data_IF_268758578823
#
_entry.id   IF_268758578823
#
_cell.length_a   1.000
_cell.length_b   1.000
_cell.length_c   1.000
_cell.angle_alpha   90.00
_cell.angle_beta   90.00
_cell.angle_gamma   90.00
#
_symmetry.space_group_name_H-M   'P 1'
#
loop_
_entity.id
_entity.type
_entity.pdbx_description
1 polymer ?
#
# COMPACT_ATOMS: atom_id res chain seq x y z
N UNK A 1 36.60 -4.46 13.21
CA UNK A 1 35.65 -5.28 13.55
C UNK A 1 36.13 -6.87 13.30
N UNK A 2 35.78 -7.28 13.66
CA UNK A 2 36.37 -9.04 13.68
C UNK A 2 35.90 -9.70 13.32
N UNK A 3 36.23 -10.27 11.52
CA UNK A 3 35.25 -10.83 11.00
C UNK A 3 34.26 -12.08 11.07
N UNK A 4 34.27 -12.78 12.21
CA UNK A 4 33.72 -13.53 12.73
C UNK A 4 31.95 -13.77 13.30
N UNK A 5 31.90 -12.09 14.01
CA UNK A 5 30.58 -11.76 14.59
C UNK A 5 29.56 -11.86 13.51
N UNK A 6 28.95 -12.66 13.54
CA UNK A 6 27.28 -12.24 13.01
C UNK A 6 26.55 -11.41 12.95
N UNK A 7 26.10 -10.04 12.34
CA UNK A 7 25.68 -9.06 12.37
C UNK A 7 24.09 -9.33 13.22
N UNK A 8 23.54 -9.18 14.05
CA UNK A 8 21.95 -9.20 13.97
C UNK A 8 21.39 -8.16 14.38
N UNK A 9 19.71 -7.98 15.26
CA UNK A 9 19.22 -6.81 14.99
C UNK A 9 19.60 -6.34 16.79
N UNK A 10 20.17 -7.08 17.61
CA UNK A 10 21.07 -6.15 18.40
C UNK A 10 21.64 -5.41 18.03
N UNK A 11 22.90 -5.62 17.11
CA UNK A 11 23.73 -4.58 17.12
C UNK A 11 23.16 -3.42 16.09
N UNK A 12 22.24 -4.16 15.09
CA UNK A 12 21.67 -2.47 14.70
C UNK A 12 21.14 -1.51 15.70
N UNK A 13 20.21 -2.13 16.55
CA UNK A 13 19.48 -1.43 17.89
C UNK A 13 20.67 -0.28 18.77
N UNK A 14 22.13 -1.37 18.95
CA UNK A 14 23.17 -0.78 19.81
C UNK A 14 23.54 0.49 18.46
N UNK A 15 23.64 -0.19 17.22
CA UNK A 15 23.87 1.11 16.63
C UNK A 15 23.02 2.23 16.41
N UNK A 16 21.47 2.05 16.11
CA UNK A 16 20.46 3.39 16.46
C UNK A 16 20.41 4.25 17.81
N UNK A 17 20.90 3.22 19.10
CA UNK A 17 21.05 3.71 20.00
C UNK A 17 22.40 4.77 20.12
N UNK A 18 23.48 4.54 19.62
CA UNK A 18 24.86 5.67 19.26
C UNK A 18 24.93 6.65 18.50
N UNK A 19 24.23 6.18 17.45
CA UNK A 19 23.54 7.35 16.71
C UNK A 19 22.65 8.73 17.20
N UNK A 20 21.72 8.57 17.76
CA UNK A 20 21.47 9.07 18.47
C UNK A 20 21.35 9.31 20.22
N UNK A 21 22.50 9.40 20.57
CA UNK A 21 23.28 9.69 21.87
C UNK A 21 23.48 11.35 21.94
N UNK A 22 22.67 11.70 22.78
CA UNK A 22 22.56 13.20 23.21
C UNK A 22 24.08 13.99 23.11
N UNK A 23 25.01 13.25 23.18
CA UNK A 23 26.62 13.65 23.38
C UNK A 23 27.82 13.86 22.11
N UNK A 24 27.00 12.37 21.52
CA UNK A 24 28.33 12.03 20.53
C UNK A 24 27.47 11.73 19.10
N UNK A 25 25.96 11.57 19.52
CA UNK A 25 25.30 11.40 18.04
C UNK A 25 25.73 11.84 16.85
N UNK A 26 24.92 11.49 15.83
CA UNK A 26 24.61 12.29 14.65
C UNK A 26 24.00 13.22 14.57
N UNK A 27 23.73 14.56 14.66
CA UNK A 27 22.66 15.44 14.56
C UNK A 27 21.80 15.58 13.75
N UNK A 28 22.06 14.89 12.44
CA UNK A 28 20.48 14.68 11.78
C UNK A 28 19.46 13.65 12.42
N UNK A 29 20.01 12.95 13.14
CA UNK A 29 19.45 11.76 13.20
C UNK A 29 19.00 11.81 14.93
N UNK A 30 19.75 12.64 15.50
CA UNK A 30 18.71 13.68 16.83
C UNK A 30 17.65 14.42 16.87
N UNK A 31 17.54 15.14 15.46
CA UNK A 31 16.71 16.10 15.24
C UNK A 31 15.28 15.26 14.61
N UNK A 32 15.48 14.45 14.28
CA UNK A 32 14.47 13.29 13.67
C UNK A 32 13.39 13.24 14.92
N UNK A 33 12.05 12.79 14.98
CA UNK A 33 10.89 12.84 15.20
C UNK A 33 10.18 11.53 14.59
N UNK A 34 9.35 10.74 15.58
CA UNK A 34 8.16 10.06 14.61
C UNK A 34 7.79 10.30 13.67
N UNK A 35 7.14 11.49 13.92
CA UNK A 35 6.46 12.42 12.81
C UNK A 35 7.29 12.71 11.49
N UNK A 36 8.62 13.22 11.69
CA UNK A 36 9.31 13.51 10.34
C UNK A 36 10.06 12.45 9.40
N UNK A 37 9.96 11.22 10.54
CA UNK A 37 10.58 10.16 9.72
C UNK A 37 9.11 9.18 8.64
N UNK A 38 7.92 9.52 8.87
CA UNK A 38 6.66 9.59 8.29
C UNK A 38 7.07 9.70 6.64
N UNK A 39 7.73 10.44 5.77
CA UNK A 39 8.24 10.46 4.56
C UNK A 39 8.43 9.30 4.44
N UNK A 40 10.32 9.12 4.80
CA UNK A 40 10.56 8.13 4.68
C UNK A 40 10.30 6.93 4.91
N UNK A 41 9.65 6.36 5.93
CA UNK A 41 8.79 5.13 6.20
C UNK A 41 7.93 4.96 4.48
N UNK A 42 7.24 5.83 3.91
CA UNK A 42 6.54 5.83 3.15
C UNK A 42 7.18 6.01 1.76
N UNK A 43 8.33 6.27 1.51
CA UNK A 43 9.46 5.95 0.52
C UNK A 43 10.16 4.60 0.50
N UNK A 44 10.50 4.47 1.39
CA UNK A 44 11.14 3.01 1.75
C UNK A 44 10.52 2.00 1.20
N UNK A 45 9.19 2.00 1.47
CA UNK A 45 8.05 1.22 1.45
C UNK A 45 7.79 1.37 -0.12
N UNK A 46 7.91 2.47 -0.44
CA UNK A 46 7.42 2.61 -2.41
C UNK A 46 8.82 1.70 -3.30
N UNK A 47 10.06 2.05 -2.92
CA UNK A 47 11.41 1.32 -3.06
C UNK A 47 11.23 0.03 -3.58
N UNK A 48 11.18 -0.42 -2.34
CA UNK A 48 10.85 -2.08 -1.97
C UNK A 48 9.55 -2.71 -3.15
N UNK A 49 8.52 -1.95 -2.66
CA UNK A 49 7.79 -2.60 -3.76
C UNK A 49 7.92 -2.83 -5.20
N UNK A 50 8.87 -1.19 -5.77
CA UNK A 50 10.04 -1.42 -6.99
C UNK A 50 10.90 -2.90 -7.36
N UNK A 51 11.58 -2.89 -6.47
CA UNK A 51 12.41 -4.14 -6.50
C UNK A 51 12.02 -5.11 -6.10
N UNK A 52 10.56 -5.67 -5.94
CA UNK A 52 9.96 -6.99 -5.53
C UNK A 52 9.21 -6.86 -6.67
N UNK A 53 9.11 -6.17 -7.53
CA UNK A 53 7.85 -6.08 -9.04
C UNK A 53 9.34 -6.43 -10.26
N UNK A 54 10.63 -6.04 -9.94
CA UNK A 54 11.51 -5.99 -10.76
C UNK A 54 11.80 -7.57 -10.76
N UNK A 55 11.89 -7.92 -9.29
CA UNK A 55 12.07 -9.68 -9.16
C UNK A 55 14.05 -9.48 -8.71
N UNK A 56 14.12 -8.18 -8.37
CA UNK A 56 16.06 -7.93 -8.33
C UNK A 56 16.06 -8.27 -6.35
N UNK A 57 16.36 -9.57 -6.03
CA UNK A 57 16.74 -10.23 -5.35
C UNK A 57 18.00 -9.32 -4.49
N UNK A 58 19.34 -9.08 -4.87
CA UNK A 58 20.05 -8.34 -4.10
C UNK A 58 19.36 -6.93 -3.56
N UNK A 59 18.80 -6.02 -4.49
CA UNK A 59 18.21 -4.72 -3.90
C UNK A 59 16.85 -4.83 -3.33
N UNK A 60 16.35 -6.48 -3.02
CA UNK A 60 15.23 -6.24 -2.37
C UNK A 60 15.73 -6.79 -0.86
N UNK A 61 16.65 -7.23 -0.56
CA UNK A 61 17.28 -7.26 0.33
C UNK A 61 17.67 -5.84 1.21
N UNK A 62 18.39 -4.87 0.60
CA UNK A 62 18.77 -3.35 0.14
C UNK A 62 17.52 -3.29 1.10
N UNK A 63 16.45 -2.79 0.03
CA UNK A 63 15.26 -1.76 0.63
C UNK A 63 14.55 -2.59 2.12
N UNK A 64 14.55 -3.74 2.12
CA UNK A 64 13.80 -4.37 3.73
C UNK A 64 14.87 -4.13 4.95
N UNK A 65 16.22 -3.77 4.24
CA UNK A 65 17.14 -3.52 5.31
C UNK A 65 16.45 -1.87 5.58
N UNK A 66 16.35 -1.23 4.71
CA UNK A 66 16.07 0.72 4.78
C UNK A 66 14.68 0.91 5.42
N UNK A 67 13.74 -0.10 5.27
CA UNK A 67 12.47 -0.54 5.86
C UNK A 67 12.78 -0.99 7.69
N UNK A 68 13.64 -2.18 7.56
CA UNK A 68 13.92 -2.19 9.11
C UNK A 68 14.70 -1.27 9.53
N UNK A 69 15.59 -0.33 9.22
CA UNK A 69 15.88 0.57 10.24
C UNK A 69 15.16 1.63 10.24
N UNK A 70 14.17 2.20 9.51
CA UNK A 70 13.09 2.95 10.18
C UNK A 70 12.03 2.47 11.00
N UNK A 71 11.76 1.14 10.93
CA UNK A 71 11.11 0.15 12.64
C UNK A 71 12.19 0.70 13.69
N UNK A 72 13.54 0.53 13.27
CA UNK A 72 14.28 0.48 14.61
C UNK A 72 14.19 2.15 15.01
N UNK A 73 14.71 2.69 14.33
CA UNK A 73 14.46 4.04 14.13
C UNK A 73 13.30 4.63 15.11
N UNK A 74 12.04 4.17 14.92
CA UNK A 74 10.93 4.69 15.60
C UNK A 74 10.76 4.07 17.09
N UNK A 75 11.50 2.64 16.94
CA UNK A 75 10.99 1.99 18.30
C UNK A 75 12.82 2.68 19.57
N UNK A 76 13.43 3.33 18.80
CA UNK A 76 14.46 3.97 19.66
C UNK A 76 13.99 5.59 20.05
N UNK A 77 13.51 6.04 19.04
CA UNK A 77 12.74 7.75 19.75
C UNK A 77 11.75 7.03 20.53
N UNK A 78 10.81 6.40 20.53
CA UNK A 78 9.99 5.40 21.53
C UNK A 78 10.36 5.00 22.93
N UNK A 79 11.50 4.50 22.54
CA UNK A 79 12.22 3.74 24.11
C UNK A 79 13.13 5.35 24.57
N UNK A 80 13.47 6.62 24.26
CA UNK A 80 13.82 7.96 24.39
C UNK A 80 12.58 8.48 24.91
N UNK A 81 11.50 8.23 24.63
CA UNK A 81 10.02 8.93 25.15
C UNK A 81 9.49 8.32 25.97
N UNK A 82 10.18 6.61 26.90
CA UNK A 82 9.82 5.98 27.50
C UNK A 82 8.29 5.37 27.42
N UNK A 83 7.82 5.41 26.22
CA UNK A 83 6.76 5.07 25.96
C UNK A 83 6.33 3.13 25.50
N UNK A 84 7.15 2.58 24.80
CA UNK A 84 7.61 1.42 24.10
C UNK A 84 9.12 1.59 23.82
N UNK A 85 9.45 0.16 23.07
CA UNK A 85 10.51 0.02 22.82
C UNK A 85 10.48 -1.04 21.73
N UNK A 86 11.60 -2.00 21.16
CA UNK A 86 11.25 -2.60 20.14
C UNK A 86 11.24 -4.05 20.76
N UNK A 87 11.13 -4.44 22.06
CA UNK A 87 10.87 -5.98 22.55
C UNK A 87 9.45 -5.72 22.53
N UNK A 88 8.68 -4.93 22.66
CA UNK A 88 7.30 -4.36 22.98
C UNK A 88 6.84 -4.59 21.81
N UNK A 89 7.20 -3.86 20.50
CA UNK A 89 6.75 -4.17 19.12
C UNK A 89 7.11 -5.89 18.64
N UNK A 90 8.16 -6.51 19.16
CA UNK A 90 8.18 -7.41 18.81
C UNK A 90 6.94 -8.84 19.29
N UNK A 91 7.18 -8.38 20.39
CA UNK A 91 5.95 -8.93 21.71
C UNK A 91 4.55 -8.73 21.03
N UNK A 92 3.99 -7.82 20.95
CA UNK A 92 2.91 -7.28 19.93
C UNK A 92 2.70 -7.95 18.80
N UNK A 93 3.62 -8.15 18.15
CA UNK A 93 3.71 -8.82 16.57
C UNK A 93 3.70 -10.33 16.63
N UNK A 94 4.26 -10.83 17.90
CA UNK A 94 4.22 -12.12 18.19
C UNK A 94 2.75 -12.23 18.54
N UNK A 95 2.08 -12.04 19.78
CA UNK A 95 0.92 -11.97 20.14
C UNK A 95 -0.36 -12.23 18.94
N UNK A 96 -0.22 -10.82 17.88
CA UNK A 96 -1.18 -11.09 17.06
C UNK A 96 -1.28 -12.24 16.00
N UNK A 97 0.21 -12.87 15.39
CA UNK A 97 0.55 -13.84 14.67
C UNK A 97 -0.53 -15.47 15.65
N UNK A 98 -0.10 -15.56 16.71
CA UNK A 98 -0.23 -16.64 17.67
C UNK A 98 -1.73 -16.38 17.42
N UNK A 99 -2.36 -14.98 18.24
CA UNK A 99 -4.01 -15.55 18.07
C UNK A 99 -4.76 -15.81 16.90
N UNK A 100 -4.21 -14.93 15.63
CA UNK A 100 -4.82 -15.26 14.54
C UNK A 100 -4.44 -16.13 13.70
N UNK A 101 -3.67 -17.22 14.18
CA UNK A 101 -3.40 -18.53 13.51
C UNK A 101 -3.34 -19.88 14.61
N UNK A 102 -5.34 -19.80 15.39
CA UNK A 102 -5.51 -20.94 16.28
C UNK A 102 -5.30 -22.52 15.43
N UNK A 103 -5.60 -22.20 14.54
CA UNK A 103 -5.05 -22.94 13.38
C UNK A 103 -3.61 -24.05 13.76
N UNK A 104 -3.13 -23.18 13.98
CA UNK A 104 -1.13 -23.58 14.27
C UNK A 104 -0.86 -23.53 15.42
N UNK A 105 -1.25 -22.56 16.12
CA UNK A 105 -0.93 -22.05 17.96
C UNK A 105 -1.27 -22.56 19.24
N UNK A 106 -2.82 -23.42 18.31
CA UNK A 106 -4.25 -23.74 19.46
C UNK A 106 -4.40 -25.08 19.05
N UNK A 107 -5.59 -24.90 19.42
CA UNK A 107 -6.63 -26.64 19.40
C UNK A 107 -7.54 -26.51 18.55
N UNK A 108 -7.99 -25.31 17.49
CA UNK A 108 -8.85 -25.55 16.66
C UNK A 108 -8.23 -25.91 15.33
N UNK A 109 -9.36 -26.54 14.88
CA UNK A 109 -9.00 -27.38 13.28
C UNK A 109 -8.78 -26.47 12.19
N UNK A 110 -7.84 -26.72 11.42
CA UNK A 110 -7.75 -26.48 10.23
C UNK A 110 -8.74 -25.96 9.29
N UNK A 111 -8.84 -25.22 8.70
CA UNK A 111 -9.41 -24.15 7.50
C UNK A 111 -9.19 -25.37 6.16
N UNK A 112 -9.99 -25.51 5.70
CA UNK A 112 -9.57 -26.85 3.94
C UNK A 112 -9.42 -25.80 3.70
N UNK A 113 -9.87 -24.54 3.43
CA UNK A 113 -9.43 -23.54 2.39
C UNK A 113 -8.69 -22.29 2.65
N UNK A 114 -8.37 -21.59 1.67
CA UNK A 114 -8.30 -19.90 2.11
C UNK A 114 -9.26 -19.04 2.34
N UNK A 115 -10.18 -19.72 1.78
CA UNK A 115 -11.19 -18.40 1.66
C UNK A 115 -12.25 -18.42 3.42
N UNK A 116 -12.20 -19.76 3.72
CA UNK A 116 -12.65 -20.54 4.99
C UNK A 116 -11.31 -19.51 6.13
N UNK A 117 -9.75 -19.60 5.58
CA UNK A 117 -9.01 -19.22 6.68
C UNK A 117 -9.35 -17.77 6.49
N UNK A 118 -9.61 -16.79 5.36
CA UNK A 118 -10.09 -15.26 5.58
C UNK A 118 -11.27 -14.94 6.16
N UNK A 119 -12.33 -15.99 6.31
CA UNK A 119 -13.44 -15.11 6.95
C UNK A 119 -13.03 -15.42 8.36
N UNK A 120 -12.65 -16.51 8.96
CA UNK A 120 -11.94 -17.25 10.12
C UNK A 120 -10.63 -15.78 10.67
N UNK A 121 -10.34 -15.17 9.62
CA UNK A 121 -9.39 -13.97 10.50
C UNK A 121 -10.29 -12.95 10.49
N UNK A 122 -10.97 -12.22 9.69
CA UNK A 122 -12.12 -11.68 9.69
C UNK A 122 -12.88 -11.78 11.27
N UNK A 123 -13.77 -12.62 11.79
CA UNK A 123 -14.37 -12.82 12.51
C UNK A 123 -13.07 -12.60 14.26
N UNK A 124 -12.34 -13.13 13.76
CA UNK A 124 -11.04 -12.61 15.14
C UNK A 124 -10.89 -11.16 15.30
N UNK A 125 -10.37 -10.83 13.99
CA UNK A 125 -10.09 -9.20 13.76
C UNK A 125 -11.79 -8.33 14.72
N UNK A 126 -13.20 -8.53 14.09
CA UNK A 126 -14.14 -8.18 15.00
C UNK A 126 -14.21 -8.45 15.99
N UNK A 127 -13.95 -9.61 16.67
CA UNK A 127 -13.87 -9.80 18.42
C UNK A 127 -12.85 -8.95 19.07
N UNK A 128 -11.41 -9.07 17.98
CA UNK A 128 -10.38 -7.92 18.35
C UNK A 128 -11.33 -6.39 18.53
N UNK A 129 -12.00 -5.76 17.90
CA UNK A 129 -12.63 -4.62 17.75
C UNK A 129 -13.51 -4.23 19.23
N UNK A 130 -13.87 -5.58 19.22
CA UNK A 130 -15.13 -5.30 20.23
C UNK A 130 -14.52 -5.33 21.64
N UNK A 131 -13.68 -6.35 21.83
CA UNK A 131 -13.53 -6.42 23.04
C UNK A 131 -12.20 -5.14 23.72
N UNK A 132 -11.69 -4.09 22.37
CA UNK A 132 -11.16 -2.70 22.43
C UNK A 132 -12.08 -1.76 22.69
N UNK A 133 -13.33 -2.28 22.69
CA UNK A 133 -14.29 -0.93 22.70
C UNK A 133 -14.32 -0.18 21.41
N UNK A 134 -13.91 -0.76 20.51
CA UNK A 134 -13.91 -0.20 18.90
C UNK A 134 -15.16 -0.13 18.53
N UNK A 135 -15.42 0.93 17.62
CA UNK A 135 -16.95 0.77 16.91
C UNK A 135 -17.04 -0.58 15.92
N UNK A 136 -18.51 -1.00 16.42
CA UNK A 136 -18.21 -2.53 15.69
C UNK A 136 -18.24 -2.44 14.45
N UNK A 137 -18.75 -1.28 13.38
CA UNK A 137 -18.35 -1.25 12.27
C UNK A 137 -17.17 -1.76 11.32
N UNK A 138 -16.84 -1.81 10.59
CA UNK A 138 -15.74 -3.10 9.89
C UNK A 138 -15.36 -1.47 9.15
N UNK A 139 -15.97 -0.76 8.54
CA UNK A 139 -15.60 0.21 7.67
C UNK A 139 -14.95 1.57 8.63
N UNK A 140 -15.13 1.55 9.49
CA UNK A 140 -14.34 2.50 10.76
C UNK A 140 -13.10 1.99 10.73
N UNK A 141 -12.71 0.54 10.94
CA UNK A 141 -11.33 0.36 10.77
C UNK A 141 -10.50 0.39 10.01
N UNK A 142 -11.11 0.86 8.79
CA UNK A 142 -10.26 0.97 7.43
C UNK A 142 -9.51 2.40 7.36
N UNK A 143 -8.05 2.15 7.78
CA UNK A 143 -7.15 3.60 7.61
C UNK A 143 -7.32 4.24 6.49
N UNK A 144 -7.75 5.53 6.98
CA UNK A 144 -8.14 6.95 6.07
C UNK A 144 -6.84 7.48 5.31
N UNK A 145 -5.82 7.16 6.03
CA UNK A 145 -4.55 7.97 5.21
C UNK A 145 -3.90 6.72 4.23
N UNK A 146 -5.01 4.90 3.73
CA UNK A 146 -4.11 5.06 2.56
C UNK A 146 -4.35 5.43 1.40
N UNK A 147 -3.18 4.92 0.78
CA UNK A 147 -3.90 5.56 -0.99
C UNK A 147 -5.11 5.72 -1.27
N UNK A 148 -6.44 6.27 -2.58
CA UNK A 148 -7.07 6.04 -2.37
C UNK A 148 -7.87 4.76 -3.02
N UNK A 149 -7.02 4.48 -3.86
CA UNK A 149 -7.14 2.87 -4.92
C UNK A 149 -7.22 2.13 -3.77
N UNK A 150 -6.16 1.80 -2.89
CA UNK A 150 -5.58 1.12 -1.80
C UNK A 150 -7.09 0.65 -0.57
N UNK A 151 -7.51 2.37 -0.34
CA UNK A 151 -8.51 2.68 0.39
C UNK A 151 -9.95 2.00 -0.29
N UNK A 152 -10.16 2.05 -1.55
CA UNK A 152 -11.48 1.30 -2.22
C UNK A 152 -11.41 -0.15 -2.01
N UNK A 153 -10.24 -0.34 -2.50
CA UNK A 153 -10.63 -1.77 -2.62
C UNK A 153 -10.72 -2.74 -1.46
N UNK A 154 -10.32 -1.79 -0.26
CA UNK A 154 -10.13 -2.36 1.46
C UNK A 154 -11.54 -2.20 1.39
N UNK A 155 -12.35 -1.04 1.19
CA UNK A 155 -13.67 -0.62 1.47
C UNK A 155 -14.94 -2.19 0.59
N UNK A 156 -14.63 -2.23 -0.42
CA UNK A 156 -14.95 -3.14 -1.68
C UNK A 156 -15.27 -4.58 -1.15
N UNK A 157 -13.81 -5.11 -0.47
CA UNK A 157 -13.21 -6.42 0.21
C UNK A 157 -14.42 -6.40 1.56
N UNK A 158 -14.34 -5.59 2.22
CA UNK A 158 -15.11 -5.56 3.49
C UNK A 158 -16.68 -5.75 3.11
N UNK A 159 -17.21 -4.82 2.32
CA UNK A 159 -18.63 -4.68 1.81
C UNK A 159 -18.26 -6.61 1.51
N UNK A 160 -17.99 -7.06 0.52
CA UNK A 160 -17.68 -8.43 -0.09
C UNK A 160 -17.96 -9.36 0.96
N UNK A 161 -17.17 -9.02 1.93
CA UNK A 161 -17.37 -9.71 3.12
C UNK A 161 -18.81 -9.74 4.05
N UNK A 162 -19.82 -9.06 3.71
CA UNK A 162 -20.54 -8.47 4.39
C UNK A 162 -22.24 -9.15 3.26
N UNK A 163 -21.46 -9.56 2.10
CA UNK A 163 -22.63 -9.90 1.12
C UNK A 163 -22.96 -8.91 0.07
N UNK A 164 -22.40 -7.79 0.79
CA UNK A 164 -22.88 -6.14 -0.58
C UNK A 164 -22.04 -6.45 -1.15
N UNK A 165 -22.65 -7.15 -2.52
CA UNK A 165 -21.41 -7.22 -3.69
C UNK A 165 -21.75 -7.29 -5.05
N UNK A 166 -21.77 -7.48 -5.72
CA UNK A 166 -21.55 -7.48 -7.53
C UNK A 166 -21.77 -8.97 -7.54
N UNK A 167 -22.59 -9.46 -8.47
CA UNK A 167 -22.69 -11.23 -8.72
C UNK A 167 -21.39 -11.54 -9.46
N UNK A 168 -21.35 -10.58 -10.23
CA UNK A 168 -20.17 -10.87 -11.52
C UNK A 168 -19.69 -9.84 -11.91
N UNK A 169 -18.40 -10.12 -12.89
CA UNK A 169 -17.70 -8.97 -13.57
C UNK A 169 -18.83 -8.28 -15.18
N UNK A 170 -19.51 -9.15 -15.85
CA UNK A 170 -20.45 -8.46 -16.39
C UNK A 170 -21.26 -7.39 -15.77
N UNK A 171 -21.97 -7.78 -14.75
CA UNK A 171 -22.62 -6.77 -14.04
C UNK A 171 -21.94 -5.55 -13.70
N UNK A 172 -20.26 -5.69 -13.37
CA UNK A 172 -19.94 -4.13 -12.98
C UNK A 172 -19.49 -3.76 -14.17
N UNK A 173 -19.04 -4.51 -15.71
CA UNK A 173 -19.00 -3.72 -16.76
C UNK A 173 -20.53 -2.56 -17.40
N UNK A 174 -21.61 -3.76 -17.22
CA UNK A 174 -22.54 -2.96 -17.48
C UNK A 174 -22.57 -1.78 -16.25
N UNK A 175 -22.63 -1.88 -15.27
CA UNK A 175 -22.79 -0.57 -14.83
C UNK A 175 -21.66 0.63 -15.01
N UNK A 176 -20.68 0.22 -15.38
CA UNK A 176 -19.67 1.05 -15.73
C UNK A 176 -20.01 1.83 -16.86
N UNK A 177 -20.68 1.43 -17.62
CA UNK A 177 -21.02 1.87 -18.98
C UNK A 177 -22.05 2.86 -19.14
N UNK A 178 -23.08 1.96 -17.86
CA UNK A 178 -24.45 3.19 -17.79
C UNK A 178 -22.98 4.40 -17.29
N UNK A 179 -22.76 4.13 -16.36
CA UNK A 179 -21.45 6.08 -15.62
C UNK A 179 -21.00 6.65 -16.64
N UNK A 180 -19.97 5.33 -17.48
CA UNK A 180 -19.58 6.88 -18.90
C UNK A 180 -20.51 7.48 -19.62
N UNK A 181 -22.16 7.01 -19.58
CA UNK A 181 -23.11 7.60 -20.13
C UNK A 181 -23.47 8.70 -19.51
N UNK A 182 -23.89 8.58 -17.90
CA UNK A 182 -23.92 9.36 -17.41
C UNK A 182 -23.06 10.66 -16.80
N UNK A 183 -21.41 10.41 -16.72
CA UNK A 183 -20.62 11.07 -16.91
C UNK A 183 -20.63 12.10 -18.31
N UNK A 184 -21.04 11.50 -19.39
CA UNK A 184 -21.13 12.29 -21.03
C UNK A 184 -22.37 13.33 -20.37
N UNK A 185 -23.15 12.68 -20.12
CA UNK A 185 -24.29 14.04 -19.90
C UNK A 185 -23.82 15.20 -18.69
N UNK A 186 -23.20 14.87 -17.44
CA UNK A 186 -23.00 15.74 -16.72
C UNK A 186 -21.48 16.71 -17.61
N UNK A 187 -20.91 16.15 -18.35
CA UNK A 187 -19.93 16.76 -19.26
C UNK A 187 -20.80 17.70 -20.05
N UNK A 188 -22.19 17.36 -20.88
CA UNK A 188 -22.61 18.71 -21.54
C UNK A 188 -23.47 20.00 -20.52
N UNK A 189 -23.95 19.51 -19.67
CA UNK A 189 -24.02 19.96 -18.56
C UNK A 189 -23.71 21.30 -18.57
N UNK A 190 -22.04 20.74 -18.44
CA UNK A 190 -20.88 21.49 -17.84
C UNK A 190 -21.30 21.71 -16.28
N UNK A 191 -21.79 20.66 -15.42
CA UNK A 191 -21.90 20.95 -14.00
C UNK A 191 -20.24 19.87 -13.36
N UNK A 192 -19.83 21.34 -13.02
CA UNK A 192 -18.46 20.15 -12.53
C UNK A 192 -18.70 19.50 -11.39
N UNK A 193 -19.89 19.51 -9.92
CA UNK A 193 -20.05 18.80 -9.41
C UNK A 193 -20.17 17.59 -9.72
N UNK A 194 -21.10 17.08 -10.43
CA UNK A 194 -21.76 16.24 -11.08
C UNK A 194 -20.71 15.15 -11.87
N UNK A 195 -19.78 16.06 -13.15
CA UNK A 195 -19.00 15.53 -13.41
C UNK A 195 -18.11 15.27 -12.57
N UNK A 196 -17.49 15.54 -11.23
CA UNK A 196 -16.57 15.54 -10.59
C UNK A 196 -16.96 14.08 -9.51
N UNK A 197 -18.26 13.72 -9.37
CA UNK A 197 -18.94 12.61 -8.79
C UNK A 197 -18.61 11.42 -9.60
N UNK A 198 -19.24 11.63 -11.15
CA UNK A 198 -19.35 10.72 -12.03
C UNK A 198 -17.90 10.00 -12.34
N UNK A 199 -16.71 10.91 -12.54
CA UNK A 199 -15.24 10.07 -12.31
C UNK A 199 -14.96 9.52 -10.97
N UNK A 200 -15.55 10.00 -9.93
CA UNK A 200 -15.36 9.29 -8.75
C UNK A 200 -15.83 7.79 -8.42
N UNK A 201 -16.61 7.79 -9.18
CA UNK A 201 -17.64 6.50 -9.60
C UNK A 201 -17.21 5.55 -10.75
N UNK A 202 -16.69 5.84 -11.09
CA UNK A 202 -15.79 5.42 -12.71
C UNK A 202 -14.55 4.60 -11.66
N UNK A 203 -13.77 5.61 -10.75
CA UNK A 203 -12.92 4.78 -10.72
C UNK A 203 -12.91 3.86 -9.52
N UNK A 204 -13.96 4.21 -8.83
CA UNK A 204 -14.39 3.17 -7.63
C UNK A 204 -15.17 1.76 -8.57
N UNK A 205 -15.91 1.88 -9.48
CA UNK A 205 -16.44 0.52 -10.24
C UNK A 205 -14.97 -0.10 -10.94
N UNK A 206 -14.38 0.82 -11.64
CA UNK A 206 -13.03 -0.11 -11.99
C UNK A 206 -12.15 -0.36 -11.02
N UNK A 207 -11.89 -0.10 -10.17
CA UNK A 207 -11.25 -0.66 -8.88
C UNK A 207 -11.94 -2.25 -8.34
N UNK A 208 -13.01 -1.81 -8.51
CA UNK A 208 -14.11 -3.43 -8.13
C UNK A 208 -14.51 -4.64 -8.95
N UNK A 209 -14.04 -3.93 -10.30
CA UNK A 209 -13.75 -4.48 -11.13
C UNK A 209 -12.54 -5.61 -11.21
N UNK A 210 -11.48 -4.84 -11.15
CA UNK A 210 -10.23 -5.56 -10.69
C UNK A 210 -9.83 -6.35 -9.63
N UNK A 211 -10.76 -6.33 -8.46
CA UNK A 211 -11.24 -6.63 -7.50
C UNK A 211 -11.69 -8.25 -7.20
N UNK A 212 -12.62 -8.28 -8.79
CA UNK A 212 -13.91 -9.55 -8.86
C UNK A 212 -12.62 -10.45 -9.88
N UNK A 213 -12.04 -9.64 -10.83
CA UNK A 213 -11.06 -10.55 -11.16
C UNK A 213 -9.74 -10.86 -10.73
N UNK A 214 -9.91 -10.12 -9.46
CA UNK A 214 -8.37 -11.08 -8.13
C UNK A 214 -7.15 -10.05 -9.24
N UNK A 215 -7.36 -9.34 -10.05
CA UNK A 215 -5.97 -8.25 -10.32
C UNK A 215 -5.84 -6.99 -9.33
N UNK A 216 -4.67 -7.02 -8.79
CA UNK A 216 -4.62 -5.66 -8.11
C UNK A 216 -4.56 -4.17 -8.80
N UNK A 217 -5.55 -3.41 -8.38
CA UNK A 217 -5.28 -2.38 -9.49
C UNK A 217 -4.39 -1.21 -8.84
N UNK A 218 -3.49 -1.28 -7.98
CA UNK A 218 -2.52 -0.33 -7.70
C UNK A 218 -1.57 -0.54 -8.88
N UNK A 219 -1.12 -1.95 -8.82
CA UNK A 219 -0.21 -2.70 -9.65
C UNK A 219 -0.54 -2.47 -11.25
N UNK A 220 -1.80 -2.88 -11.95
CA UNK A 220 -2.58 -2.38 -13.09
C UNK A 220 -2.11 -0.80 -13.26
N UNK A 221 -2.21 0.19 -12.52
CA UNK A 221 -1.91 1.57 -12.66
C UNK A 221 -0.09 1.75 -12.56
N UNK A 222 0.42 1.00 -11.88
CA UNK A 222 2.13 1.02 -12.19
C UNK A 222 2.05 0.55 -13.41
N UNK A 223 1.77 -0.52 -14.26
CA UNK A 223 2.32 -0.98 -15.49
C UNK A 223 1.86 0.27 -16.53
N UNK A 224 0.52 0.48 -16.30
CA UNK A 224 -0.08 1.65 -16.95
C UNK A 224 1.10 2.95 -16.91
N UNK A 225 1.19 3.42 -16.20
CA UNK A 225 2.32 4.80 -15.74
C UNK A 225 3.71 3.83 -16.34
N UNK A 226 4.38 3.02 -16.53
CA UNK A 226 5.24 2.71 -16.88
C UNK A 226 5.57 2.38 -18.08
N UNK A 227 4.32 1.39 -18.79
CA UNK A 227 4.37 1.91 -20.20
C UNK A 227 3.99 3.44 -20.85
N UNK A 228 3.46 3.86 -19.86
CA UNK A 228 3.37 5.51 -20.63
C UNK A 228 4.66 5.99 -20.81
N UNK A 229 5.36 6.27 -19.41
CA UNK A 229 6.86 6.88 -19.68
C UNK A 229 7.51 6.02 -20.24
N UNK A 230 7.42 4.78 -20.74
CA UNK A 230 8.56 4.75 -21.78
C UNK A 230 8.49 4.71 -23.26
N UNK A 231 6.83 4.38 -23.86
CA UNK A 231 6.24 5.26 -24.66
C UNK A 231 6.45 7.12 -24.87
N UNK A 232 6.49 7.76 -23.94
CA UNK A 232 7.35 9.01 -24.29
C UNK A 232 8.48 9.16 -24.34
N UNK A 233 9.21 8.53 -23.35
CA UNK A 233 10.65 8.44 -23.55
C UNK A 233 10.84 8.41 -25.07
N UNK A 234 10.52 6.97 -25.89
CA UNK A 234 10.89 6.56 -27.27
C UNK A 234 10.41 7.71 -27.77
N UNK A 235 9.50 9.09 -27.97
CA UNK A 235 8.60 9.31 -28.36
C UNK A 235 10.06 11.27 -28.48
N UNK A 236 10.27 10.92 -27.36
CA UNK A 236 11.34 12.32 -27.25
C UNK A 236 12.46 11.99 -27.83
N UNK A 237 13.28 11.03 -27.63
CA UNK A 237 14.28 10.15 -28.35
C UNK A 237 14.20 10.21 -29.82
N UNK A 238 12.97 9.86 -30.13
CA UNK A 238 12.49 9.72 -31.62
C UNK A 238 12.99 11.67 -32.46
N UNK A 239 12.18 12.50 -31.46
CA UNK A 239 11.73 14.03 -31.94
C UNK A 239 13.42 14.19 -31.92
N UNK A 240 14.07 13.78 -30.47
CA UNK A 240 15.58 15.17 -30.43
C UNK A 240 16.53 14.11 -32.20
N UNK A 241 16.49 12.83 -32.27
CA UNK A 241 16.93 12.25 -33.68
C UNK A 241 16.50 13.00 -34.97
N UNK A 242 14.91 13.49 -34.83
CA UNK A 242 14.47 13.89 -36.08
C UNK A 242 14.40 16.06 -36.05
N UNK A 243 15.38 16.44 -35.35
CA UNK A 243 15.90 17.97 -35.22
C UNK A 243 16.02 18.87 -36.84
N UNK A 244 16.13 18.26 -37.51
CA UNK A 244 15.64 19.25 -38.79
C UNK A 244 14.39 18.49 -39.69
N UNK A 245 13.59 19.71 -39.39
CA UNK A 245 12.21 19.83 -40.09
C UNK A 245 10.85 19.70 -39.90
N UNK A 246 10.44 20.56 -39.43
CA UNK A 246 8.59 20.51 -39.00
C UNK A 246 8.09 20.21 -37.90
N UNK A 247 7.98 20.47 -36.58
CA UNK A 247 7.32 20.54 -35.63
C UNK A 247 6.29 20.85 -36.22
N UNK A 248 5.26 20.42 -36.72
CA UNK A 248 3.72 20.09 -36.55
C UNK A 248 2.99 19.31 -35.75
N UNK A 249 2.20 20.38 -34.26
CA UNK A 249 1.74 19.34 -33.12
C UNK A 249 0.77 18.20 -33.93
N UNK A 250 1.68 16.98 -33.60
CA UNK A 250 0.78 15.79 -33.88
C UNK A 250 -0.08 15.65 -32.55
N UNK A 251 -1.74 16.23 -32.42
CA UNK A 251 -2.23 15.48 -31.29
C UNK A 251 -1.97 14.08 -30.91
N UNK A 252 -2.13 13.91 -29.48
CA UNK A 252 -1.97 12.51 -28.99
C UNK A 252 -3.48 11.14 -29.79
N UNK A 253 -2.81 11.02 -30.84
CA UNK A 253 -3.70 10.16 -30.78
C UNK A 253 -3.86 8.85 -29.39
N UNK A 254 -4.83 8.19 -29.32
CA UNK A 254 -5.72 7.09 -28.72
C UNK A 254 -4.43 5.78 -28.69
N UNK A 255 -3.49 6.02 -29.13
CA UNK A 255 -2.36 4.83 -29.71
C UNK A 255 -1.42 4.51 -28.39
N UNK A 256 -1.74 5.92 -27.75
CA UNK A 256 -1.05 5.92 -26.05
C UNK A 256 -1.42 5.41 -25.16
N UNK A 257 -2.81 4.56 -24.87
CA UNK A 257 -3.09 3.95 -23.85
C UNK A 257 -3.43 2.44 -23.94
#
# INVERSE_FOLDING_TARGET
MNSDHKQTLSDLLDIMEKLRDPKQGCRWDLEQTSRSLIPHIIEESYELVEVLDIGDTEKTCDELGDLLLQIVFQAQIAKEEKSFDMEKIIGKAIDKMIRRHPHIFGSEKKTKTVAEQKLTWEKIKEKERLNKGEDPSPFKSINKFLPAVNQALKLQNTASSLGLDFNDAETIIAETLDKFSETGKAIQKKNENEIKNEIGDLFFLIINLSRILKIDPELCIRDANKKFSERCTEYFKARDLFKSEDASTKHFSTDFT
#
